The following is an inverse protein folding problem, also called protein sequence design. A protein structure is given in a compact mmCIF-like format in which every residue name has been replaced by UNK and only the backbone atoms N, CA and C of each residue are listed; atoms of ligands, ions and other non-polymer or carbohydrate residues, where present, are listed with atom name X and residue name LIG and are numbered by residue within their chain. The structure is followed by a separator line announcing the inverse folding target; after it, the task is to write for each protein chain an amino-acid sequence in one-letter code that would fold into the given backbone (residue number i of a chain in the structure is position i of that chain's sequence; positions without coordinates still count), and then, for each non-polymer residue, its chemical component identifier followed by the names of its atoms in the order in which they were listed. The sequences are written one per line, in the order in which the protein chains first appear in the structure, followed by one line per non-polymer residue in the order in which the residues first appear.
data_IF_714914355627
#
_entry.id   IF_714914355627
#
_cell.length_a   1.000
_cell.length_b   1.000
_cell.length_c   1.000
_cell.angle_alpha   90.00
_cell.angle_beta   90.00
_cell.angle_gamma   90.00
#
_symmetry.space_group_name_H-M   'P 1'
#
loop_
_entity.id
_entity.type
_entity.pdbx_description
1 polymer ?
#
# COMPACT_ATOMS: atom_id res chain seq x y z
N UNK A 1 3.94 5.39 15.16
CA UNK A 1 2.87 3.77 15.06
C UNK A 1 3.13 3.21 13.51
N UNK A 2 3.06 1.97 13.48
CA UNK A 2 2.67 1.26 12.62
C UNK A 2 1.24 1.58 12.23
N UNK A 3 0.81 2.10 10.99
CA UNK A 3 -0.43 2.17 10.94
C UNK A 3 -0.52 1.14 9.77
N UNK A 4 -1.35 -0.32 9.98
CA UNK A 4 -1.57 -1.21 9.10
C UNK A 4 -3.18 -0.62 8.03
N UNK A 5 -3.33 -1.14 7.41
CA UNK A 5 -4.32 -0.98 6.97
C UNK A 5 -4.88 -2.40 6.07
N UNK A 6 -6.11 -2.74 5.51
CA UNK A 6 -6.32 -4.25 5.69
C UNK A 6 -7.25 -3.82 4.03
N UNK A 7 -7.10 -4.38 3.51
CA UNK A 7 -7.88 -4.23 2.18
C UNK A 7 -8.64 -6.27 1.63
N UNK A 8 -9.97 -6.09 1.46
CA UNK A 8 -10.25 -7.42 1.32
C UNK A 8 -10.93 -6.82 -0.46
N UNK A 9 -9.77 -8.32 -1.26
CA UNK A 9 -9.75 -8.10 -2.87
C UNK A 9 -10.70 -9.12 -3.33
N UNK A 10 -11.54 -8.93 -3.37
CA UNK A 10 -12.94 -9.78 -4.48
C UNK A 10 -12.34 -10.36 -5.36
N UNK A 11 -12.13 -11.87 -5.76
CA UNK A 11 -11.51 -12.55 -7.05
C UNK A 11 -12.62 -13.50 -6.96
N UNK A 12 -12.33 -13.91 -8.35
CA UNK A 12 -13.75 -15.14 -8.52
C UNK A 12 -13.17 -16.43 -8.11
N UNK A 13 -11.91 -16.60 -7.44
CA UNK A 13 -11.61 -18.11 -6.82
C UNK A 13 -11.46 -17.76 -5.16
N UNK A 14 -12.22 -16.41 -4.91
CA UNK A 14 -12.66 -15.88 -3.44
C UNK A 14 -11.95 -14.60 -3.31
N UNK A 15 -12.42 -14.19 -1.38
CA UNK A 15 -12.06 -13.06 -1.33
C UNK A 15 -10.26 -13.58 -0.51
N UNK A 16 -9.37 -12.24 -1.28
CA UNK A 16 -8.25 -12.20 -0.29
C UNK A 16 -8.18 -11.11 0.36
N UNK A 17 -7.26 -11.14 1.46
CA UNK A 17 -7.01 -10.28 2.53
C UNK A 17 -5.51 -9.88 2.78
N UNK A 18 -5.67 -8.56 1.53
CA UNK A 18 -4.51 -7.72 1.66
C UNK A 18 -3.81 -6.75 2.90
N UNK A 19 -3.28 -6.57 3.43
CA UNK A 19 -2.36 -5.78 4.34
C UNK A 19 -1.37 -5.06 3.67
N UNK A 20 -1.29 -4.10 4.12
CA UNK A 20 -0.84 -2.34 3.09
C UNK A 20 -0.33 -1.88 4.51
N UNK A 21 1.07 -1.89 4.59
CA UNK A 21 1.94 -1.10 5.72
C UNK A 21 2.61 0.01 5.08
N UNK A 22 2.26 0.90 5.92
CA UNK A 22 3.11 2.59 5.75
C UNK A 22 4.33 2.51 6.18
N UNK A 23 5.09 2.57 5.27
CA UNK A 23 6.45 3.10 5.49
C UNK A 23 6.41 4.72 5.98
N UNK A 24 7.74 4.78 6.89
CA UNK A 24 7.28 6.45 7.50
C UNK A 24 8.79 6.05 8.29
N UNK A 25 9.55 6.52 7.19
CA UNK A 25 11.44 6.17 8.35
C UNK A 25 11.50 7.30 9.15
N UNK A 26 11.52 7.63 10.53
CA UNK A 26 12.28 8.30 10.88
C UNK A 26 13.71 8.71 10.42
N UNK A 27 13.74 9.79 9.71
CA UNK A 27 15.02 10.48 9.52
C UNK A 27 15.58 10.82 10.82
N UNK A 28 16.68 10.14 10.95
CA UNK A 28 17.61 11.02 12.73
C UNK A 28 17.54 12.35 12.63
N UNK A 29 17.09 13.36 13.09
CA UNK A 29 17.06 15.24 13.04
C UNK A 29 15.90 16.09 12.12
N UNK A 30 15.18 14.79 11.85
CA UNK A 30 13.66 15.32 11.27
C UNK A 30 12.87 14.58 11.72
N UNK A 31 11.34 15.45 11.67
CA UNK A 31 10.09 14.64 11.60
C UNK A 31 9.83 13.54 10.70
N UNK A 32 8.78 12.24 11.17
CA UNK A 32 8.77 11.69 10.27
C UNK A 32 7.90 12.04 9.03
N UNK A 33 8.15 11.70 7.74
CA UNK A 33 7.85 11.74 6.68
C UNK A 33 6.98 10.81 6.14
N UNK A 34 5.48 10.61 5.59
CA UNK A 34 4.81 9.49 4.74
C UNK A 34 6.14 9.93 3.57
N UNK A 35 6.40 8.47 3.19
CA UNK A 35 7.57 8.42 1.94
C UNK A 35 6.39 8.18 0.82
N UNK A 36 5.61 8.25 0.76
CA UNK A 36 4.17 7.52 -0.34
C UNK A 36 4.80 6.13 -0.49
N UNK A 37 5.24 5.58 0.13
CA UNK A 37 5.40 3.84 0.15
C UNK A 37 4.84 3.42 0.82
N UNK A 38 3.84 2.33 0.48
CA UNK A 38 2.95 1.38 1.03
C UNK A 38 3.16 -0.25 0.36
N UNK A 39 3.60 -0.90 1.01
CA UNK A 39 4.09 -2.28 1.28
C UNK A 39 2.78 -3.43 1.31
N UNK A 40 2.81 -4.04 0.23
CA UNK A 40 1.74 -5.04 0.09
C UNK A 40 1.85 -6.59 0.68
N UNK A 41 1.06 -7.27 1.10
CA UNK A 41 1.52 -8.51 1.73
C UNK A 41 0.11 -9.20 2.27
N UNK A 42 0.22 -10.50 1.71
CA UNK A 42 -0.80 -11.42 1.92
C UNK A 42 0.06 -12.63 2.74
N UNK A 43 -0.53 -12.77 3.69
CA UNK A 43 -0.09 -13.99 4.89
C UNK A 43 1.31 -13.81 4.51
N UNK A 44 1.94 -14.38 4.33
CA UNK A 44 3.80 -14.29 4.52
C UNK A 44 4.02 -14.04 2.95
N UNK A 45 3.41 -13.67 2.25
CA UNK A 45 3.79 -13.42 0.31
C UNK A 45 3.79 -11.73 0.36
N UNK A 46 4.94 -11.50 -0.42
CA UNK A 46 5.08 -9.95 -0.46
C UNK A 46 4.69 -10.27 -2.08
N UNK A 47 3.54 -8.60 -2.06
CA UNK A 47 3.00 -8.82 -3.32
C UNK A 47 3.69 -7.29 -3.82
N UNK A 48 5.03 -6.63 -3.28
CA UNK A 48 5.76 -5.24 -3.31
C UNK A 48 4.83 -4.30 -3.00
N UNK A 49 5.05 -3.22 -3.75
CA UNK A 49 4.86 -1.98 -3.15
C UNK A 49 3.92 -1.04 -4.19
N UNK A 50 2.92 -0.27 -3.75
CA UNK A 50 2.63 1.01 -4.63
C UNK A 50 3.54 2.10 -3.99
N UNK A 51 3.52 2.92 -4.61
CA UNK A 51 4.26 4.01 -4.46
C UNK A 51 3.95 5.45 -4.92
N UNK A 52 3.35 6.42 -4.38
CA UNK A 52 2.60 7.71 -4.92
C UNK A 52 4.01 8.51 -4.65
N UNK A 53 3.52 9.67 -5.89
CA UNK A 53 3.88 11.08 -5.68
C UNK A 53 3.84 11.62 -4.56
N UNK A 54 4.44 12.77 -4.37
CA UNK A 54 4.60 14.00 -3.10
C UNK A 54 2.89 14.11 -2.62
N UNK A 55 2.23 14.20 -4.14
CA UNK A 55 0.47 14.65 -4.09
C UNK A 55 -0.20 13.53 -3.96
N UNK A 56 -0.05 12.34 -3.86
CA UNK A 56 -1.06 11.70 -4.09
C UNK A 56 -1.65 11.22 -5.04
N UNK A 57 -1.32 11.56 -6.29
CA UNK A 57 -1.99 11.51 -7.34
C UNK A 57 -1.83 10.93 -8.23
N UNK A 58 -0.28 10.60 -8.17
CA UNK A 58 0.24 9.52 -9.35
C UNK A 58 0.59 8.38 -8.50
N UNK A 59 0.62 7.07 -8.96
CA UNK A 59 0.96 6.17 -8.38
C UNK A 59 1.88 4.31 -9.22
N UNK A 60 2.71 4.22 -8.56
CA UNK A 60 3.15 2.87 -9.43
C UNK A 60 3.63 2.23 -8.86
N UNK A 61 3.18 0.54 -9.01
CA UNK A 61 3.21 -0.65 -8.69
C UNK A 61 4.45 -1.32 -9.02
N UNK A 62 5.31 -1.82 -8.14
CA UNK A 62 6.36 -2.27 -8.56
C UNK A 62 6.24 -4.27 -8.92
N UNK A 63 5.37 -4.43 -8.86
CA UNK A 63 5.25 -5.60 -9.48
C UNK A 63 5.54 -7.14 -9.10
N UNK A 64 5.44 -7.46 -7.98
CA UNK A 64 5.53 -8.57 -7.12
C UNK A 64 4.68 -9.49 -6.73
N UNK A 65 5.13 -10.93 -6.83
CA UNK A 65 3.51 -11.60 -6.10
C UNK A 65 2.85 -11.80 -7.35
N UNK A 66 1.55 -12.57 -7.29
CA UNK A 66 0.19 -12.66 -8.07
C UNK A 66 -0.28 -11.86 -7.64
N UNK A 67 -0.45 -10.31 -8.05
CA UNK A 67 -1.22 -9.62 -7.78
C UNK A 67 -1.08 -8.58 -9.41
N UNK A 68 -2.37 -8.37 -10.01
CA UNK A 68 -1.79 -7.98 -11.19
C UNK A 68 -2.47 -6.32 -11.25
N UNK A 69 -1.98 -5.67 -12.58
CA UNK A 69 -2.12 -3.84 -12.10
C UNK A 69 -3.05 -3.64 -11.63
N UNK A 70 -3.96 -4.20 -12.57
CA UNK A 70 -5.61 -3.74 -12.09
C UNK A 70 -6.33 -3.78 -10.53
N UNK A 71 -5.30 -4.95 -9.85
CA UNK A 71 -5.69 -5.22 -8.40
C UNK A 71 -5.28 -4.12 -7.70
N UNK A 72 -3.85 -4.20 -7.98
CA UNK A 72 -2.81 -2.83 -7.68
C UNK A 72 -3.38 -1.34 -7.74
N UNK A 73 -4.51 -1.26 -8.67
CA UNK A 73 -4.77 0.22 -8.78
C UNK A 73 -6.39 0.13 -8.10
N UNK A 74 -6.90 -0.58 -8.14
CA UNK A 74 -8.02 -0.91 -6.85
C UNK A 74 -7.41 -0.51 -5.29
N UNK A 75 -6.01 -1.26 -5.21
CA UNK A 75 -5.58 -1.12 -3.86
C UNK A 75 -5.04 0.00 -3.47
N UNK A 76 -4.67 0.75 -4.75
CA UNK A 76 -3.87 2.52 -4.57
C UNK A 76 -5.28 3.64 -4.74
N UNK A 77 -6.62 2.82 -4.78
CA UNK A 77 -7.62 3.73 -4.92
C UNK A 77 -7.77 3.94 -3.32
N UNK A 78 -8.48 2.53 -2.77
CA UNK A 78 -8.20 2.54 -1.53
C UNK A 78 -7.50 3.45 0.03
N UNK A 79 -5.74 2.95 -0.74
CA UNK A 79 -4.68 4.37 -0.11
C UNK A 79 -5.30 5.67 -0.25
N UNK A 80 -5.75 6.28 -1.29
CA UNK A 80 -5.56 7.56 -1.59
C UNK A 80 -6.98 8.04 -0.72
N UNK A 81 -7.94 7.16 -1.10
CA UNK A 81 -9.49 7.29 0.17
C UNK A 81 -9.52 7.04 1.48
N UNK A 82 -8.50 6.08 1.95
CA UNK A 82 -8.16 6.25 3.50
C UNK A 82 -7.58 7.41 4.05
N UNK A 83 -8.39 7.66 5.25
CA UNK A 83 -7.82 8.63 6.06
C UNK A 83 -6.74 7.91 6.58
N UNK A 84 -5.36 7.86 6.00
CA UNK A 84 -4.42 7.69 6.65
C UNK A 84 -4.09 9.30 7.30
N UNK A 85 -3.84 9.38 8.89
CA UNK A 85 -3.82 10.55 9.38
C UNK A 85 -2.50 11.39 9.07
N UNK A 86 -2.23 12.02 8.18
CA UNK A 86 -1.08 13.26 7.67
C UNK A 86 -0.36 13.27 9.07
#
# INVERSE_FOLDING_TARGET
MKNELKYILETDDGDRVIKIHTYNPAISGTGTYATGVFALQEGKTDLGDIVFDDKMRQWEYTGMGNLTHKEAARIAEFIQNSKIDR
#
